data_IF_163688934081
#
_entry.id   IF_163688934081
#
_cell.length_a   1.000
_cell.length_b   1.000
_cell.length_c   1.000
_cell.angle_alpha   90.00
_cell.angle_beta   90.00
_cell.angle_gamma   90.00
#
_symmetry.space_group_name_H-M   'P 1'
#
loop_
_entity.id
_entity.type
_entity.pdbx_description
1 polymer ?
#
# COMPACT_ATOMS: atom_id res chain seq x y z
N UNK A 1 36.38 22.53 25.19
CA UNK A 1 35.54 23.07 26.05
C UNK A 1 34.13 23.01 25.37
N UNK A 2 33.86 22.61 24.13
CA UNK A 2 32.65 22.32 23.44
C UNK A 2 31.72 20.91 23.90
N UNK A 3 32.49 19.77 23.78
CA UNK A 3 31.71 18.71 24.60
C UNK A 3 31.34 18.78 25.98
N UNK A 4 32.10 19.46 26.78
CA UNK A 4 31.10 19.44 28.26
C UNK A 4 30.26 20.24 28.12
N UNK A 5 30.18 21.45 27.35
CA UNK A 5 28.68 21.97 27.53
C UNK A 5 27.89 21.70 27.02
N UNK A 6 28.04 20.37 25.75
CA UNK A 6 27.03 19.61 25.06
C UNK A 6 26.59 18.29 26.10
N UNK A 7 27.44 17.92 26.85
CA UNK A 7 26.95 16.96 27.87
C UNK A 7 26.08 17.26 28.76
N UNK A 8 26.26 18.61 29.62
CA UNK A 8 25.27 19.34 30.63
C UNK A 8 24.43 19.81 29.97
N UNK A 9 24.47 20.13 28.41
CA UNK A 9 22.65 20.20 27.88
C UNK A 9 22.12 18.89 27.63
N UNK A 10 22.88 17.68 26.96
CA UNK A 10 22.24 16.32 27.41
C UNK A 10 21.37 15.73 28.88
N UNK A 11 22.23 16.19 29.87
CA UNK A 11 21.78 15.73 31.02
C UNK A 11 21.11 16.49 31.57
N UNK A 12 20.51 17.93 31.33
CA UNK A 12 19.46 18.48 31.20
C UNK A 12 18.08 17.78 30.41
N UNK A 13 18.11 17.54 29.58
CA UNK A 13 16.88 17.06 28.40
C UNK A 13 17.00 15.96 28.97
N UNK A 14 17.94 14.79 29.60
CA UNK A 14 17.38 13.51 30.16
C UNK A 14 16.56 14.08 31.25
N UNK A 15 16.90 14.74 32.46
CA UNK A 15 15.98 15.39 33.59
C UNK A 15 15.04 15.45 33.26
N UNK A 16 14.63 16.58 32.07
CA UNK A 16 13.49 17.15 31.84
C UNK A 16 12.63 16.09 31.26
N UNK A 17 12.97 15.28 30.46
CA UNK A 17 12.54 14.09 30.07
C UNK A 17 11.84 13.04 31.04
N UNK A 18 12.48 12.77 31.37
CA UNK A 18 12.46 11.68 32.55
C UNK A 18 11.26 12.07 33.12
N UNK A 19 10.86 13.19 33.51
CA UNK A 19 10.52 14.04 34.80
C UNK A 19 8.96 14.26 33.70
N UNK A 20 9.19 13.98 32.51
CA UNK A 20 7.96 13.90 31.51
C UNK A 20 7.19 12.47 31.24
N UNK A 21 8.52 11.64 31.40
CA UNK A 21 7.91 10.44 31.44
C UNK A 21 7.17 9.43 32.16
N UNK A 22 7.66 10.44 33.52
CA UNK A 22 7.07 9.97 34.67
C UNK A 22 5.87 10.70 34.97
N UNK A 23 5.71 11.87 34.64
CA UNK A 23 4.50 12.23 34.68
C UNK A 23 2.94 11.62 33.42
N UNK A 24 3.77 11.19 32.39
CA UNK A 24 2.77 10.36 31.40
C UNK A 24 1.91 8.97 31.96
N UNK A 25 2.89 8.90 32.93
CA UNK A 25 2.91 7.66 33.56
C UNK A 25 2.15 7.62 35.36
N UNK A 26 1.94 8.37 35.78
CA UNK A 26 1.31 9.25 36.57
C UNK A 26 -0.44 10.22 36.86
N UNK A 27 -0.51 10.66 35.49
CA UNK A 27 -2.08 10.85 34.83
C UNK A 27 -1.72 12.34 34.97
N UNK A 28 -0.37 13.07 34.69
CA UNK A 28 -0.10 14.79 34.29
C UNK A 28 0.01 14.58 32.95
N UNK A 29 -0.54 14.33 32.06
CA UNK A 29 -0.41 13.82 30.58
C UNK A 29 -0.15 15.31 29.99
N UNK A 30 -1.20 16.05 29.91
CA UNK A 30 -1.57 17.61 29.26
C UNK A 30 -0.28 18.26 29.82
N UNK A 31 0.24 18.21 31.08
CA UNK A 31 1.32 19.39 31.32
C UNK A 31 2.68 18.92 30.85
N UNK A 32 2.89 17.59 30.76
CA UNK A 32 4.15 16.67 30.70
C UNK A 32 4.52 16.88 28.79
N UNK A 33 3.39 17.07 28.00
CA UNK A 33 2.79 17.10 26.30
C UNK A 33 3.12 18.92 26.43
N UNK A 34 2.97 19.53 27.35
CA UNK A 34 2.68 21.03 27.00
C UNK A 34 4.55 21.60 26.91
N UNK A 35 5.33 20.97 28.05
CA UNK A 35 6.73 20.93 27.92
C UNK A 35 7.82 20.80 27.15
N UNK A 36 7.13 19.49 26.17
CA UNK A 36 7.91 19.01 25.40
C UNK A 36 7.62 19.73 24.13
N UNK A 37 6.81 20.43 23.74
CA UNK A 37 6.18 21.14 22.94
C UNK A 37 7.11 22.48 22.26
N UNK A 38 7.21 22.80 23.67
CA UNK A 38 7.91 24.46 24.16
C UNK A 38 9.19 23.74 23.53
N UNK A 39 10.16 22.90 23.88
CA UNK A 39 11.57 22.30 23.30
C UNK A 39 11.23 22.13 22.10
N UNK A 40 10.16 22.05 21.32
CA UNK A 40 10.44 21.47 19.93
C UNK A 40 11.07 21.98 19.00
N UNK A 41 10.96 23.20 19.52
CA UNK A 41 12.13 24.45 18.60
C UNK A 41 13.69 24.67 18.78
N UNK A 42 14.06 23.31 19.30
CA UNK A 42 15.46 23.12 19.35
C UNK A 42 15.84 22.28 18.66
N UNK A 43 16.54 21.86 17.72
CA UNK A 43 16.99 21.14 16.53
C UNK A 43 18.21 20.03 17.51
N UNK A 44 18.74 20.93 18.82
CA UNK A 44 19.59 19.44 19.52
C UNK A 44 18.63 18.89 20.15
N UNK A 45 17.33 18.99 20.81
CA UNK A 45 16.59 18.50 21.34
C UNK A 45 16.00 17.27 20.82
N UNK A 46 15.31 17.62 19.52
CA UNK A 46 15.18 16.89 18.62
C UNK A 46 16.06 15.84 17.71
N UNK A 47 17.40 16.43 18.14
CA UNK A 47 18.31 15.26 17.72
C UNK A 47 18.24 14.21 18.79
N UNK A 48 18.16 14.81 20.39
CA UNK A 48 18.37 14.21 21.26
C UNK A 48 16.97 12.87 21.66
N UNK A 49 15.83 13.68 20.84
CA UNK A 49 14.41 12.67 21.26
C UNK A 49 14.37 11.64 20.36
N UNK A 50 15.66 11.61 18.90
CA UNK A 50 15.47 10.43 18.43
C UNK A 50 16.27 9.60 18.69
N UNK A 51 17.21 9.71 19.42
CA UNK A 51 18.81 9.13 19.82
C UNK A 51 17.83 8.31 21.08
N UNK A 52 17.06 9.06 22.06
CA UNK A 52 16.75 8.60 22.89
C UNK A 52 15.11 7.47 23.41
N UNK A 53 15.28 6.51 24.39
CA UNK A 53 14.16 6.24 24.57
C UNK A 53 12.78 5.98 24.46
N UNK A 54 12.40 7.70 24.67
CA UNK A 54 11.45 8.24 25.34
C UNK A 54 10.40 8.48 23.99
N UNK A 55 10.49 8.64 22.60
CA UNK A 55 9.76 8.21 21.95
C UNK A 55 9.20 7.33 21.67
N UNK A 56 10.01 6.09 22.29
CA UNK A 56 9.15 4.89 22.03
C UNK A 56 8.12 4.59 23.37
N UNK A 57 8.46 5.28 24.51
CA UNK A 57 7.73 5.49 25.74
C UNK A 57 6.92 6.22 25.56
N UNK A 58 6.59 6.91 24.83
CA UNK A 58 4.86 8.11 24.70
C UNK A 58 4.52 7.28 23.74
N UNK A 59 4.46 6.87 23.10
CA UNK A 59 4.05 5.71 21.53
C UNK A 59 3.19 4.41 23.07
N UNK A 60 4.33 4.08 23.43
CA UNK A 60 3.69 2.87 24.05
C UNK A 60 2.19 3.67 25.62
N UNK A 61 2.98 4.46 25.50
CA UNK A 61 1.67 5.02 26.48
C UNK A 61 0.65 5.30 25.68
N UNK A 62 0.21 6.09 24.51
CA UNK A 62 -0.90 6.29 23.93
C UNK A 62 -1.38 5.03 23.54
N UNK A 63 -0.39 3.51 23.85
CA UNK A 63 -1.23 1.82 23.30
C UNK A 63 -1.99 1.45 24.83
N UNK A 64 -1.06 1.93 26.13
CA UNK A 64 -1.28 0.95 27.08
C UNK A 64 -2.65 2.02 27.96
N UNK A 65 -2.81 3.32 27.76
CA UNK A 65 -3.59 3.91 28.50
C UNK A 65 -4.81 4.88 28.08
N UNK A 66 -5.65 5.01 28.54
CA UNK A 66 -6.59 5.73 27.76
C UNK A 66 -6.97 7.41 28.29
N UNK A 67 -5.50 7.76 27.22
CA UNK A 67 -5.19 9.41 27.18
C UNK A 67 -6.44 10.22 26.59
N UNK A 68 -6.57 11.35 26.60
CA UNK A 68 -7.54 12.16 25.43
C UNK A 68 -7.07 12.20 24.18
N UNK A 69 -8.02 12.61 23.80
CA UNK A 69 -8.06 12.50 22.17
C UNK A 69 -6.72 14.20 21.59
N UNK A 70 -6.48 15.11 22.84
CA UNK A 70 -6.19 16.57 22.83
C UNK A 70 -4.74 15.43 23.03
N UNK A 71 -4.61 15.20 24.11
CA UNK A 71 -3.25 14.58 24.60
C UNK A 71 -2.22 13.54 23.12
N UNK A 72 -2.79 12.78 22.82
CA UNK A 72 -2.97 11.88 21.76
C UNK A 72 -2.35 12.89 20.35
N UNK A 73 -2.99 13.72 19.85
CA UNK A 73 -2.69 14.84 18.97
C UNK A 73 -1.87 15.56 19.31
N UNK A 74 -1.14 16.09 20.63
CA UNK A 74 0.15 16.11 21.05
C UNK A 74 1.01 15.43 20.60
N UNK A 75 1.13 14.52 21.24
CA UNK A 75 2.46 12.97 20.87
C UNK A 75 2.73 12.75 19.19
N UNK A 76 1.18 13.17 18.38
CA UNK A 76 1.32 12.96 17.09
C UNK A 76 2.11 14.23 16.45
N UNK A 77 2.15 15.35 17.24
CA UNK A 77 2.31 16.43 16.79
C UNK A 77 3.89 16.87 16.86
N UNK A 78 4.48 15.87 18.04
CA UNK A 78 6.00 15.80 18.49
C UNK A 78 6.80 14.71 17.26
N UNK A 79 6.04 13.90 16.95
CA UNK A 79 6.47 12.72 16.40
C UNK A 79 6.72 13.78 15.06
N UNK A 80 5.75 14.11 14.08
CA UNK A 80 5.94 14.75 13.60
C UNK A 80 6.91 16.04 13.11
N UNK A 81 7.12 16.68 14.51
CA UNK A 81 8.30 17.52 14.33
C UNK A 81 9.26 17.19 14.21
N UNK A 82 9.50 16.08 15.32
CA UNK A 82 11.15 15.48 15.77
C UNK A 82 11.39 14.40 14.08
N UNK A 83 10.43 13.70 13.44
CA UNK A 83 11.23 13.17 11.99
C UNK A 83 11.13 14.23 11.01
N UNK A 84 11.65 14.40 10.37
CA UNK A 84 12.10 15.17 9.15
C UNK A 84 11.53 14.10 8.04
N UNK A 85 10.61 14.35 7.03
CA UNK A 85 10.23 13.72 6.28
C UNK A 85 10.96 13.55 4.50
N UNK A 86 12.40 14.76 5.00
CA UNK A 86 13.22 14.87 3.75
C UNK A 86 14.66 13.98 3.95
N UNK A 87 14.68 13.55 5.27
CA UNK A 87 15.29 12.63 5.80
C UNK A 87 15.40 10.80 5.87
N UNK A 88 16.44 10.35 4.98
CA UNK A 88 16.14 9.00 5.08
C UNK A 88 16.56 8.16 6.55
N UNK A 89 17.32 8.96 7.40
CA UNK A 89 17.61 8.64 8.36
C UNK A 89 16.83 8.65 9.74
N UNK A 90 16.00 9.68 9.76
CA UNK A 90 15.31 9.98 10.31
C UNK A 90 13.78 9.11 10.28
N UNK A 91 13.11 8.40 8.88
CA UNK A 91 12.52 7.77 8.88
C UNK A 91 12.71 6.57 9.31
N UNK A 92 13.68 6.23 9.17
CA UNK A 92 14.64 4.87 9.54
C UNK A 92 14.38 4.57 11.07
N UNK A 93 14.51 5.59 11.71
CA UNK A 93 14.11 5.78 13.28
C UNK A 93 12.62 5.94 13.46
N UNK A 94 12.50 6.07 12.97
CA UNK A 94 10.43 6.26 13.08
C UNK A 94 10.02 4.51 13.03
N UNK A 95 10.41 3.81 11.77
CA UNK A 95 10.29 2.44 11.48
C UNK A 95 11.16 1.83 13.13
N UNK A 96 11.60 1.88 13.56
CA UNK A 96 12.74 0.80 14.29
C UNK A 96 11.24 1.84 15.48
N UNK A 97 10.93 2.86 15.93
CA UNK A 97 9.72 3.23 16.64
C UNK A 97 8.87 2.06 16.56
N UNK A 98 8.05 2.25 15.25
CA UNK A 98 6.91 1.41 15.23
C UNK A 98 7.02 0.14 15.23
N UNK A 99 8.19 -0.53 14.96
CA UNK A 99 8.71 -1.86 15.44
C UNK A 99 9.04 -2.19 16.88
N UNK A 100 8.74 -1.23 17.93
CA UNK A 100 9.19 -1.49 18.82
C UNK A 100 7.81 -1.60 19.38
N UNK A 101 6.69 -0.83 18.90
CA UNK A 101 5.55 -0.66 19.49
C UNK A 101 4.74 -2.17 19.08
N UNK A 102 5.41 -2.88 18.51
CA UNK A 102 5.08 -4.17 17.95
C UNK A 102 5.57 -5.31 18.80
N UNK A 103 6.72 -5.03 19.16
CA UNK A 103 7.30 -6.26 19.96
C UNK A 103 7.11 -6.78 21.58
N UNK A 104 6.51 -7.76 21.92
CA UNK A 104 7.88 -8.63 21.30
C UNK A 104 7.80 -9.41 20.29
N UNK A 105 8.92 -10.27 20.09
CA UNK A 105 9.64 -11.26 19.24
C UNK A 105 8.26 -11.58 18.13
N UNK A 106 8.33 -10.65 16.79
CA UNK A 106 7.46 -11.46 15.71
C UNK A 106 8.77 -12.55 15.19
N UNK A 107 8.16 -13.69 15.88
CA UNK A 107 8.71 -14.75 15.24
C UNK A 107 7.87 -15.24 14.04
N UNK A 108 8.78 -15.69 13.27
CA UNK A 108 7.82 -15.97 12.03
C UNK A 108 7.24 -17.14 11.95
N UNK A 109 5.90 -16.66 11.80
CA UNK A 109 4.97 -17.55 11.88
C UNK A 109 3.93 -17.52 13.18
N UNK A 110 4.48 -17.43 14.11
CA UNK A 110 3.38 -17.91 15.51
C UNK A 110 2.47 -16.63 15.90
N UNK A 111 1.73 -16.58 16.04
CA UNK A 111 0.27 -16.29 16.28
C UNK A 111 -0.04 -14.58 17.14
N UNK A 112 -0.56 -13.53 16.69
CA UNK A 112 -1.31 -12.54 16.76
C UNK A 112 -2.11 -13.35 18.28
N UNK A 113 -1.74 -13.36 19.55
CA UNK A 113 -2.47 -13.80 20.63
C UNK A 113 -3.43 -12.14 20.99
N UNK A 114 -4.72 -12.38 20.74
CA UNK A 114 -5.15 -11.17 20.55
C UNK A 114 -5.79 -10.06 19.89
N UNK A 115 -6.95 -10.60 19.05
CA UNK A 115 -7.29 -9.78 18.02
C UNK A 115 -7.48 -8.31 17.69
N UNK A 116 -7.70 -7.90 19.56
CA UNK A 116 -7.88 -6.72 19.53
C UNK A 116 -6.73 -5.65 20.09
N UNK A 117 -5.73 -6.33 20.95
CA UNK A 117 -4.43 -5.75 21.04
C UNK A 117 -3.93 -5.36 19.48
N UNK A 118 -3.05 -6.49 18.41
CA UNK A 118 -2.87 -6.64 17.28
C UNK A 118 -4.24 -4.99 16.86
N UNK A 119 -5.19 -4.94 16.74
CA UNK A 119 -6.30 -3.84 16.38
C UNK A 119 -5.73 -2.17 16.66
N UNK A 120 -5.24 -2.51 18.13
CA UNK A 120 -4.51 -0.75 18.53
C UNK A 120 -3.61 -0.84 18.57
N UNK A 121 -3.02 -1.94 17.90
CA UNK A 121 -1.21 -1.36 18.03
C UNK A 121 -1.30 -1.02 16.16
N UNK A 122 -2.07 -1.93 15.41
CA UNK A 122 -2.16 -1.48 14.10
C UNK A 122 -2.72 -0.23 13.81
N UNK A 123 -3.53 0.51 14.58
CA UNK A 123 -4.36 1.98 14.59
C UNK A 123 -3.19 2.82 14.62
N UNK A 124 -2.44 2.74 15.63
CA UNK A 124 -2.00 3.88 16.29
C UNK A 124 -0.47 3.88 15.33
N UNK A 125 0.16 2.89 14.48
CA UNK A 125 0.89 2.85 13.85
C UNK A 125 0.42 3.86 12.17
N UNK A 126 -1.02 3.15 11.91
CA UNK A 126 -1.74 3.75 10.56
C UNK A 126 -1.81 5.29 11.33
N UNK A 127 -1.93 6.17 12.25
CA UNK A 127 -2.21 7.10 12.62
C UNK A 127 -0.85 8.01 12.30
N UNK A 128 0.19 7.03 13.13
CA UNK A 128 1.37 8.09 13.03
C UNK A 128 2.46 8.11 11.43
N UNK A 129 1.91 6.50 10.58
CA UNK A 129 2.55 6.96 8.87
C UNK A 129 1.16 7.98 8.21
N UNK A 130 -0.24 8.03 8.68
CA UNK A 130 -0.63 9.25 8.27
C UNK A 130 -0.64 10.25 8.20
N UNK A 131 -0.08 11.04 9.65
CA UNK A 131 0.73 12.06 9.98
C UNK A 131 1.76 12.28 9.63
N UNK A 132 2.53 11.81 9.39
CA UNK A 132 3.74 12.05 8.95
C UNK A 132 3.80 11.89 7.54
N UNK A 133 3.81 13.00 6.73
CA UNK A 133 4.25 12.92 5.40
C UNK A 133 5.54 12.26 4.78
N UNK A 134 5.32 10.92 4.71
CA UNK A 134 6.43 9.58 3.94
C UNK A 134 7.16 10.30 2.69
N UNK A 135 8.09 10.35 2.29
CA UNK A 135 8.49 10.78 1.34
C UNK A 135 9.11 9.70 0.71
N UNK A 136 8.95 9.11 0.02
CA UNK A 136 9.65 7.87 -1.01
C UNK A 136 11.22 7.83 -1.45
N UNK A 137 12.21 7.04 -0.64
CA UNK A 137 13.56 6.58 -1.15
C UNK A 137 13.60 5.96 -1.33
N UNK A 138 14.58 5.57 -2.92
CA UNK A 138 14.96 4.44 -3.50
C UNK A 138 15.27 3.54 -2.27
N UNK A 139 15.88 3.67 -1.27
CA UNK A 139 16.96 3.03 -0.14
C UNK A 139 15.74 2.42 0.75
N UNK A 140 14.39 2.53 0.83
CA UNK A 140 13.68 2.21 1.37
C UNK A 140 14.05 0.32 0.95
N UNK A 141 14.15 0.29 0.09
CA UNK A 141 14.15 -1.11 -0.48
C UNK A 141 14.73 -2.15 0.28
N UNK A 142 15.65 -1.72 0.79
CA UNK A 142 16.84 -2.29 1.94
C UNK A 142 16.40 -1.79 3.09
N UNK A 143 15.56 -1.38 3.79
CA UNK A 143 15.03 -1.27 5.32
C UNK A 143 13.91 -2.08 5.79
N UNK A 144 15.00 -3.17 6.47
CA UNK A 144 14.50 -4.47 7.21
C UNK A 144 13.75 -4.16 8.19
N UNK A 145 13.11 -2.91 9.19
CA UNK A 145 12.53 -2.26 9.81
C UNK A 145 11.08 -2.11 9.13
N UNK A 146 10.98 -1.11 7.58
CA UNK A 146 10.11 -1.12 6.99
C UNK A 146 9.31 -2.29 6.48
N UNK A 147 10.54 -3.64 6.07
CA UNK A 147 10.16 -4.73 5.44
C UNK A 147 8.83 -5.54 6.89
N UNK A 148 9.67 -5.41 7.99
CA UNK A 148 8.53 -6.01 8.74
C UNK A 148 7.17 -5.27 9.17
N UNK A 149 7.26 -4.30 8.96
CA UNK A 149 6.15 -3.17 9.43
C UNK A 149 5.28 -3.37 8.19
N UNK A 150 5.76 -3.56 7.22
CA UNK A 150 4.91 -3.30 5.68
C UNK A 150 4.07 -4.87 5.76
N UNK A 151 4.82 -6.31 6.04
CA UNK A 151 4.22 -7.38 6.48
C UNK A 151 3.58 -8.09 7.54
N UNK A 152 3.49 -6.80 8.65
CA UNK A 152 2.88 -7.01 9.36
C UNK A 152 1.43 -6.36 9.07
N UNK A 153 1.38 -5.17 8.55
CA UNK A 153 0.11 -4.46 7.69
C UNK A 153 -0.49 -4.99 6.64
N UNK A 154 -0.29 -5.86 5.89
CA UNK A 154 -0.97 -6.85 5.24
C UNK A 154 -1.39 -7.74 5.65
N UNK A 155 -1.04 -8.33 6.78
CA UNK A 155 -1.59 -9.62 7.77
C UNK A 155 -3.08 -8.52 8.36
N UNK A 156 -2.70 -7.61 9.25
CA UNK A 156 -4.03 -7.12 9.48
C UNK A 156 -5.23 -6.20 8.46
N UNK A 157 -4.89 -5.93 7.14
CA UNK A 157 -5.39 -5.57 6.49
C UNK A 157 -6.03 -6.94 5.50
N UNK A 158 -5.17 -8.27 5.47
CA UNK A 158 -6.11 -9.06 4.92
C UNK A 158 -7.16 -9.94 6.34
N UNK A 159 -6.88 -10.11 7.09
CA UNK A 159 -7.82 -10.32 8.67
C UNK A 159 -8.64 -9.04 8.73
N UNK A 160 -8.87 -7.93 7.89
CA UNK A 160 -9.67 -7.43 8.46
C UNK A 160 -9.21 -6.63 9.70
N UNK A 161 -8.36 -6.43 10.13
CA UNK A 161 -8.22 -6.22 11.38
C UNK A 161 -8.08 -4.89 11.49
N UNK A 162 -7.82 -4.19 10.72
CA UNK A 162 -7.60 -2.73 9.59
C UNK A 162 -8.37 -2.50 8.79
N UNK A 163 -8.65 -0.90 8.56
CA UNK A 163 -9.22 -0.77 6.88
C UNK A 163 -8.23 -0.75 6.04
N UNK A 164 -8.66 -0.75 4.71
CA UNK A 164 -7.46 0.01 3.71
C UNK A 164 -6.99 0.98 3.90
N UNK A 165 -5.28 0.84 3.92
CA UNK A 165 -4.86 2.04 4.24
C UNK A 165 -4.19 2.82 3.47
N UNK A 166 -4.25 4.02 2.98
CA UNK A 166 -3.57 4.70 1.40
C UNK A 166 -1.85 4.56 1.46
N UNK A 167 -1.04 4.85 2.92
CA UNK A 167 0.10 4.50 3.10
C UNK A 167 0.61 2.83 2.44
N UNK A 168 -0.02 2.41 3.31
CA UNK A 168 0.15 0.91 2.48
C UNK A 168 0.34 0.58 0.99
N UNK A 169 -0.66 0.82 0.64
CA UNK A 169 -1.43 0.62 -1.16
C UNK A 169 -0.01 0.90 -1.81
N UNK A 170 0.00 2.77 -1.56
CA UNK A 170 1.00 3.60 -2.05
C UNK A 170 2.19 2.98 -1.84
N UNK A 171 2.69 2.50 -0.90
CA UNK A 171 4.26 1.83 -0.47
C UNK A 171 4.01 0.81 -1.45
N UNK A 172 3.26 -0.42 -1.73
CA UNK A 172 3.09 -1.58 -2.39
C UNK A 172 3.17 -0.93 -3.85
N UNK A 173 2.96 -0.45 -4.18
CA UNK A 173 2.53 0.23 -5.93
C UNK A 173 3.85 0.76 -5.97
N UNK A 174 4.55 1.61 -5.14
CA UNK A 174 6.21 2.29 -5.54
C UNK A 174 7.52 1.24 -5.18
N UNK A 175 7.03 0.23 -4.17
CA UNK A 175 8.80 -0.69 -4.13
C UNK A 175 7.95 -2.11 -4.40
N UNK A 176 7.47 -2.60 -5.68
CA UNK A 176 7.32 -3.70 -5.94
C UNK A 176 8.38 -5.19 -5.52
N UNK A 177 9.33 -4.58 -5.30
CA UNK A 177 10.80 -5.61 -4.66
C UNK A 177 10.16 -6.36 -3.20
N UNK A 178 9.32 -5.29 -2.60
CA UNK A 178 8.76 -6.05 -1.14
C UNK A 178 7.86 -7.11 -1.31
N UNK A 179 8.18 -8.44 -0.80
CA UNK A 179 7.34 -9.56 -0.91
C UNK A 179 5.84 -9.28 -0.09
N UNK A 180 4.73 -9.91 -1.32
CA UNK A 180 3.44 -9.36 -0.68
C UNK A 180 2.91 -10.89 0.19
N UNK A 181 2.32 -11.01 1.22
CA UNK A 181 1.72 -12.04 2.27
C UNK A 181 0.55 -12.39 0.70
N UNK A 182 0.86 -13.84 1.27
CA UNK A 182 -0.63 -14.70 0.05
C UNK A 182 -2.27 -14.18 0.68
N UNK A 183 -2.23 -14.34 2.06
CA UNK A 183 -3.61 -13.73 2.68
C UNK A 183 -3.83 -12.63 1.89
N UNK A 184 -3.07 -11.50 1.71
CA UNK A 184 -3.10 -10.38 1.44
C UNK A 184 -3.41 -10.03 -0.32
N UNK A 185 -2.26 -10.50 -0.76
CA UNK A 185 -2.93 -10.98 -2.63
C UNK A 185 -4.26 -11.60 -2.56
N UNK A 186 -4.54 -12.76 -2.12
CA UNK A 186 -5.61 -13.15 -1.98
C UNK A 186 -7.04 -11.79 -1.99
N UNK A 187 -6.89 -11.15 -0.92
CA UNK A 187 -7.66 -10.87 -0.20
C UNK A 187 -7.85 -9.10 -1.37
N UNK A 188 -6.54 -9.05 -2.03
CA UNK A 188 -7.07 -7.57 -3.09
C UNK A 188 -7.75 -7.97 -4.15
N UNK A 189 -7.31 -9.61 -4.51
CA UNK A 189 -7.95 -10.06 -5.73
C UNK A 189 -9.60 -10.37 -5.38
N UNK A 190 -9.90 -11.03 -4.36
CA UNK A 190 -11.43 -11.10 -3.98
C UNK A 190 -12.29 -9.50 -3.77
N UNK A 191 -11.38 -8.43 -3.47
CA UNK A 191 -12.04 -7.32 -2.98
C UNK A 191 -12.32 -6.83 -4.03
N UNK A 192 -11.49 -6.86 -5.56
CA UNK A 192 -11.21 -5.77 -6.56
C UNK A 192 -10.23 -4.69 -6.22
N UNK A 193 -9.75 -4.40 -5.01
CA UNK A 193 -9.30 -2.84 -4.57
C UNK A 193 -8.02 -2.93 -5.06
N UNK A 194 -7.14 -1.87 -5.43
CA UNK A 194 -5.89 -1.95 -6.21
C UNK A 194 -5.04 -3.29 -6.62
N UNK A 195 -5.78 -3.38 -7.46
CA UNK A 195 -5.41 -4.18 -8.68
C UNK A 195 -3.60 -3.85 -9.45
N UNK A 196 -3.49 -2.58 -8.92
CA UNK A 196 -2.17 -1.95 -9.44
C UNK A 196 -0.95 -2.20 -8.69
N UNK A 197 -1.49 -2.55 -7.79
CA UNK A 197 -0.21 -3.46 -6.98
C UNK A 197 0.05 -4.67 -7.48
N UNK A 198 -0.58 -5.33 -7.59
CA UNK A 198 -0.51 -6.68 -8.27
C UNK A 198 -0.03 -6.61 -10.06
N UNK A 199 -0.02 -5.66 -10.59
CA UNK A 199 0.10 -4.84 -12.02
C UNK A 199 1.94 -4.81 -11.60
N UNK A 200 2.24 -3.85 -10.74
CA UNK A 200 3.65 -3.39 -10.74
C UNK A 200 4.17 -4.86 -9.73
N UNK A 201 3.84 -5.91 -8.82
CA UNK A 201 4.28 -6.94 -8.52
C UNK A 201 4.80 -7.73 -9.52
N UNK A 202 4.14 -8.11 -10.45
CA UNK A 202 3.73 -8.76 -11.35
C UNK A 202 4.91 -8.57 -12.85
N UNK A 203 5.21 -7.35 -13.05
CA UNK A 203 6.24 -7.09 -13.86
C UNK A 203 7.39 -7.22 -13.20
N UNK A 204 8.12 -7.87 -11.96
CA UNK A 204 9.50 -7.99 -11.88
C UNK A 204 9.46 -9.84 -11.95
N UNK A 205 10.58 -10.08 -12.58
CA UNK A 205 10.01 -12.10 -13.13
C UNK A 205 10.29 -12.93 -11.66
N UNK A 206 10.92 -12.50 -10.49
CA UNK A 206 11.42 -12.87 -9.27
C UNK A 206 10.05 -13.26 -8.42
N UNK A 207 8.65 -12.00 -8.67
CA UNK A 207 7.79 -11.94 -8.18
C UNK A 207 6.67 -12.97 -8.69
N UNK A 208 6.72 -13.17 -10.06
CA UNK A 208 5.81 -14.17 -10.99
C UNK A 208 6.44 -15.86 -10.56
N UNK A 209 7.72 -15.78 -10.48
CA UNK A 209 8.15 -17.05 -9.81
C UNK A 209 7.44 -17.36 -8.36
N UNK A 210 7.53 -16.90 -7.36
CA UNK A 210 6.85 -16.66 -5.51
C UNK A 210 5.05 -16.83 -6.36
N UNK A 211 4.48 -16.22 -7.03
CA UNK A 211 3.08 -16.30 -7.23
C UNK A 211 2.89 -17.78 -8.07
N UNK A 212 3.89 -18.38 -8.66
CA UNK A 212 3.45 -19.13 -9.54
C UNK A 212 3.36 -20.49 -8.62
N UNK A 213 4.14 -20.70 -7.45
CA UNK A 213 3.86 -21.83 -6.32
C UNK A 213 2.70 -21.19 -5.10
N UNK A 214 2.30 -20.56 -5.29
CA UNK A 214 0.99 -19.99 -4.60
C UNK A 214 -0.26 -20.82 -4.96
N UNK A 215 -0.94 -22.17 -4.70
CA UNK A 215 -2.33 -22.83 -5.20
C UNK A 215 -3.26 -21.69 -5.41
N UNK A 216 -3.24 -20.49 -4.24
CA UNK A 216 -4.45 -19.93 -3.95
C UNK A 216 -4.47 -18.57 -4.48
N UNK A 217 -2.89 -18.58 -5.11
CA UNK A 217 -3.19 -17.06 -6.27
C UNK A 217 -4.26 -17.74 -7.63
N UNK A 218 -3.71 -18.60 -7.75
CA UNK A 218 -4.43 -18.88 -9.64
C UNK A 218 -5.60 -18.58 -9.09
N UNK A 219 -6.51 -19.44 -7.91
CA UNK A 219 -7.90 -19.67 -7.84
C UNK A 219 -8.38 -18.45 -8.02
N UNK A 220 -7.66 -17.81 -6.89
CA UNK A 220 -8.65 -16.24 -6.88
C UNK A 220 -8.31 -15.20 -7.84
N UNK A 221 -7.31 -15.44 -8.56
CA UNK A 221 -6.69 -14.63 -9.93
C UNK A 221 -8.54 -14.81 -11.30
N UNK A 222 -8.08 -16.47 -10.99
CA UNK A 222 -9.44 -16.92 -12.09
C UNK A 222 -10.73 -16.52 -11.81
N UNK A 223 -10.94 -16.46 -10.44
CA UNK A 223 -12.47 -15.81 -9.68
C UNK A 223 -12.28 -14.35 -10.17
N UNK A 224 -11.59 -13.71 -10.31
CA UNK A 224 -11.41 -12.35 -10.12
C UNK A 224 -11.66 -11.90 -11.39
N UNK A 225 -11.22 -12.73 -12.41
CA UNK A 225 -11.25 -12.29 -14.28
C UNK A 225 -12.78 -12.50 -14.42
N UNK A 226 -13.08 -13.90 -14.03
CA UNK A 226 -14.87 -14.11 -13.88
C UNK A 226 -15.39 -13.27 -13.36
N UNK A 227 -15.32 -12.60 -12.39
CA UNK A 227 -16.09 -11.63 -11.75
C UNK A 227 -16.22 -10.42 -12.58
N UNK A 228 -14.87 -9.62 -12.82
CA UNK A 228 -14.88 -8.71 -13.76
C UNK A 228 -15.06 -8.55 -15.46
N UNK A 229 -15.42 -10.00 -15.55
CA UNK A 229 -15.43 -10.25 -17.41
C UNK A 229 -16.88 -10.81 -17.51
N UNK A 230 -17.43 -11.41 -16.69
CA UNK A 230 -18.89 -11.74 -16.72
C UNK A 230 -19.37 -10.81 -16.54
N UNK A 231 -21.12 -10.48 -17.36
CA UNK A 231 -21.90 -9.86 -17.21
C UNK A 231 -22.59 -9.96 -15.99
N UNK A 232 -21.88 -9.66 -15.02
CA UNK A 232 -22.94 -10.19 -13.60
C UNK A 232 -24.30 -8.73 -13.68
N UNK A 233 -25.45 -9.59 -14.03
CA UNK A 233 -26.58 -8.85 -13.41
C UNK A 233 -26.92 -8.42 -12.53
N UNK A 234 -25.97 -7.60 -11.17
CA UNK A 234 -26.10 -7.46 -10.29
C UNK A 234 -25.35 -5.84 -10.70
N UNK A 235 -26.28 -4.68 -10.85
CA UNK A 235 -26.86 -3.44 -10.29
C UNK A 235 -26.86 -4.20 -9.12
N UNK A 236 -26.66 -4.26 -7.99
CA UNK A 236 -27.00 -3.85 -6.10
C UNK A 236 -26.28 -2.69 -6.28
N UNK A 237 -27.11 -1.52 -6.22
CA UNK A 237 -27.08 -0.41 -5.32
C UNK A 237 -25.33 -0.67 -4.22
N UNK A 238 -24.29 -0.42 -4.28
CA UNK A 238 -23.37 -0.22 -3.00
C UNK A 238 -24.17 0.70 -2.22
N UNK A 239 -25.19 1.18 -2.01
CA UNK A 239 -25.76 1.69 -0.65
C UNK A 239 -25.35 1.43 0.91
N UNK A 240 -24.27 0.10 0.77
CA UNK A 240 -23.67 -0.51 2.23
C UNK A 240 -21.82 0.36 2.03
N UNK A 241 -21.26 1.42 2.46
CA UNK A 241 -20.65 1.64 3.14
C UNK A 241 -20.23 2.56 3.46
N UNK A 242 -20.74 4.09 2.71
CA UNK A 242 -20.84 4.84 3.46
C UNK A 242 -21.71 5.66 4.82
N UNK A 243 -21.78 4.87 5.95
CA UNK A 243 -22.02 5.57 7.13
C UNK A 243 -21.06 5.22 8.48
N UNK A 244 -20.99 6.59 9.21
CA UNK A 244 -19.88 6.90 10.16
C UNK A 244 -18.68 7.59 9.45
N UNK A 245 -18.57 8.63 9.81
CA UNK A 245 -19.12 10.14 10.31
C UNK A 245 -18.70 11.41 9.59
N UNK A 246 -19.04 12.20 9.55
CA UNK A 246 -18.59 13.82 9.38
C UNK A 246 -17.27 13.93 10.02
N UNK A 247 -16.40 15.11 9.59
CA UNK A 247 -15.00 15.40 9.91
C UNK A 247 -15.84 16.91 10.45
N UNK A 248 -15.28 16.98 11.95
CA UNK A 248 -15.32 18.48 12.42
C UNK A 248 -14.21 19.43 11.92
N UNK A 249 -14.12 20.44 11.50
CA UNK A 249 -13.51 21.32 10.95
C UNK A 249 -11.98 22.15 10.87
N UNK A 250 -11.12 21.42 9.98
CA UNK A 250 -9.55 22.36 9.64
C UNK A 250 -9.60 22.90 8.36
N UNK A 251 -9.97 24.13 8.37
CA UNK A 251 -9.37 25.20 7.42
C UNK A 251 -9.86 24.51 5.53
N UNK A 252 -10.47 25.35 4.91
CA UNK A 252 -10.78 24.98 3.58
C UNK A 252 -9.95 25.45 2.44
N UNK A 253 -9.69 24.48 1.63
CA UNK A 253 -9.02 24.72 0.52
C UNK A 253 -10.16 24.22 -0.94
N UNK A 254 -10.80 25.18 -1.25
CA UNK A 254 -11.59 25.01 -2.32
C UNK A 254 -11.19 23.78 -3.75
N UNK A 255 -12.52 22.61 -3.68
CA UNK A 255 -12.52 22.98 -5.02
C UNK A 255 -14.17 21.79 -4.79
N UNK A 256 -15.45 22.72 -5.46
CA UNK A 256 -16.45 22.02 -5.51
C UNK A 256 -16.11 21.88 -6.67
N UNK A 257 -16.35 20.40 -6.61
CA UNK A 257 -16.87 19.73 -8.15
C UNK A 257 -18.24 18.99 -7.50
N UNK A 258 -18.96 19.13 -8.72
CA UNK A 258 -20.77 18.80 -8.75
C UNK A 258 -20.67 17.13 -8.24
N UNK A 259 -21.92 17.15 -7.62
CA UNK A 259 -22.40 15.90 -7.40
C UNK A 259 -23.41 15.37 -8.54
N UNK A 260 -22.40 14.75 -9.71
CA UNK A 260 -23.24 14.12 -10.44
C UNK A 260 -22.00 12.92 -10.98
N UNK A 261 -20.92 12.40 -9.74
CA UNK A 261 -19.87 11.57 -10.35
C UNK A 261 -20.27 10.01 -10.38
N UNK A 262 -21.24 9.37 -9.45
CA UNK A 262 -21.21 8.27 -9.01
C UNK A 262 -21.41 6.93 -10.23
N UNK A 263 -21.79 7.22 -11.52
CA UNK A 263 -21.98 6.24 -12.76
C UNK A 263 -20.76 6.41 -13.21
N UNK A 264 -20.22 7.60 -13.72
CA UNK A 264 -19.04 7.46 -14.45
C UNK A 264 -17.69 7.12 -13.78
N UNK A 265 -17.58 7.45 -12.52
CA UNK A 265 -16.35 7.33 -11.29
C UNK A 265 -16.62 5.43 -11.27
N UNK A 266 -17.69 4.58 -11.36
CA UNK A 266 -18.01 3.49 -11.10
C UNK A 266 -17.72 2.85 -12.72
N UNK A 267 -18.29 3.07 -14.05
CA UNK A 267 -17.66 2.86 -15.15
C UNK A 267 -15.78 2.66 -15.41
N UNK A 268 -15.16 4.12 -15.28
CA UNK A 268 -13.59 4.18 -15.01
C UNK A 268 -13.28 3.52 -14.05
N UNK A 269 -13.67 3.35 -12.76
CA UNK A 269 -13.14 2.28 -11.71
C UNK A 269 -12.94 1.06 -12.55
N UNK A 270 -14.45 0.18 -13.17
CA UNK A 270 -14.34 -1.08 -13.96
C UNK A 270 -13.43 -1.32 -14.92
N UNK A 271 -13.35 0.16 -15.67
CA UNK A 271 -12.66 -0.39 -17.02
C UNK A 271 -10.63 -0.37 -16.70
N UNK A 272 -10.77 0.53 -15.19
CA UNK A 272 -9.29 0.31 -14.27
C UNK A 272 -8.93 -0.86 -13.96
N UNK A 273 -9.83 -2.17 -13.33
CA UNK A 273 -9.56 -2.87 -12.99
C UNK A 273 -9.88 -3.90 -13.57
N UNK A 274 -10.46 -3.92 -15.33
CA UNK A 274 -10.24 -4.74 -15.91
C UNK A 274 -8.90 -4.29 -17.33
N UNK A 275 -8.34 -3.16 -16.97
CA UNK A 275 -6.95 -2.87 -17.63
C UNK A 275 -5.56 -4.08 -16.56
N UNK A 276 -6.06 -3.95 -15.45
CA UNK A 276 -4.92 -3.85 -14.57
C UNK A 276 -5.03 -5.52 -14.41
N UNK A 277 -5.99 -6.53 -14.63
CA UNK A 277 -6.15 -7.71 -14.42
C UNK A 277 -5.42 -8.46 -15.99
N UNK A 278 -5.92 -7.63 -17.01
CA UNK A 278 -5.55 -8.25 -18.64
C UNK A 278 -4.34 -7.77 -18.65
N UNK A 279 -3.36 -6.83 -17.94
CA UNK A 279 -1.74 -6.47 -17.55
C UNK A 279 -1.26 -7.75 -16.52
N UNK A 280 -2.30 -7.65 -15.60
CA UNK A 280 -1.20 -9.25 -14.46
C UNK A 280 -0.99 -10.32 -15.64
N UNK A 281 -2.23 -10.74 -16.51
CA UNK A 281 -2.33 -12.59 -17.06
C UNK A 281 -1.08 -12.00 -18.04
N UNK A 282 -1.06 -11.01 -18.96
CA UNK A 282 0.30 -10.75 -19.84
C UNK A 282 1.56 -11.04 -18.94
N UNK A 283 1.36 -10.26 -17.83
CA UNK A 283 3.06 -10.31 -17.19
C UNK A 283 3.63 -11.83 -16.66
N UNK A 284 2.15 -12.89 -16.50
CA UNK A 284 2.26 -13.96 -16.05
C UNK A 284 2.36 -14.99 -17.08
N UNK A 285 1.63 -14.69 -18.42
CA UNK A 285 1.75 -15.63 -19.91
C UNK A 285 3.01 -15.30 -20.29
N UNK A 286 3.51 -14.06 -20.44
CA UNK A 286 5.15 -13.69 -20.91
C UNK A 286 5.98 -14.88 -19.78
N UNK A 287 6.21 -15.27 -19.00
CA UNK A 287 7.05 -16.20 -18.30
C UNK A 287 6.44 -17.61 -17.90
N UNK A 288 5.65 -17.93 -19.25
CA UNK A 288 5.00 -19.52 -19.32
C UNK A 288 4.10 -19.94 -18.07
N UNK A 289 3.28 -18.95 -17.43
CA UNK A 289 2.34 -19.22 -16.40
C UNK A 289 0.98 -19.80 -16.60
N UNK A 290 0.75 -20.94 -16.43
CA UNK A 290 -0.24 -21.82 -17.16
C UNK A 290 -1.71 -20.91 -16.22
N UNK A 291 -2.50 -19.57 -16.98
CA UNK A 291 -3.37 -19.32 -16.35
C UNK A 291 -4.65 -20.10 -15.89
N UNK A 292 -5.76 -20.98 -16.52
CA UNK A 292 -6.34 -21.88 -16.55
C UNK A 292 -7.93 -20.99 -16.57
N UNK A 293 -7.65 -19.79 -17.58
CA UNK A 293 -8.44 -18.92 -18.11
C UNK A 293 -8.89 -19.15 -19.40
N UNK A 294 -10.32 -19.02 -19.66
CA UNK A 294 -10.77 -19.29 -21.22
C UNK A 294 -11.02 -17.65 -21.62
N UNK A 295 -10.10 -17.80 -22.71
CA UNK A 295 -9.57 -16.44 -23.39
C UNK A 295 -10.86 -16.19 -24.09
N UNK A 296 -11.55 -16.97 -24.48
CA UNK A 296 -12.89 -16.19 -25.26
C UNK A 296 -14.14 -15.59 -24.23
N UNK A 297 -13.70 -15.47 -22.98
CA UNK A 297 -14.27 -14.28 -22.04
C UNK A 297 -13.88 -13.20 -22.17
N UNK A 298 -12.30 -12.90 -22.25
CA UNK A 298 -11.60 -11.94 -22.55
C UNK A 298 -12.09 -11.39 -24.01
N UNK A 299 -11.84 -12.38 -25.27
CA UNK A 299 -11.74 -11.75 -26.46
C UNK A 299 -13.38 -11.14 -26.64
N UNK A 300 -14.71 -11.61 -25.95
CA UNK A 300 -15.78 -10.81 -26.33
C UNK A 300 -15.88 -9.74 -25.67
N UNK A 301 -14.77 -9.15 -24.37
CA UNK A 301 -14.77 -7.78 -24.40
C UNK A 301 -14.23 -6.83 -24.95
N UNK A 302 -13.38 -7.65 -25.84
CA UNK A 302 -12.34 -6.37 -26.96
C UNK A 302 -12.97 -5.44 -27.23
N UNK A 303 -14.06 -5.71 -28.58
CA UNK A 303 -14.57 -4.15 -28.76
C UNK A 303 -15.64 -3.83 -27.92
N UNK A 304 -15.94 -3.80 -26.52
CA UNK A 304 -16.75 -2.58 -25.53
C UNK A 304 -15.87 -2.21 -24.29
N UNK A 305 -14.67 -2.33 -24.50
CA UNK A 305 -13.79 -1.07 -23.81
C UNK A 305 -13.42 -0.33 -24.52
N UNK A 306 -12.78 0.40 -23.42
CA UNK A 306 -12.05 1.75 -24.10
C UNK A 306 -10.39 1.30 -24.69
N UNK A 307 -9.89 2.54 -25.73
CA UNK A 307 -8.98 2.23 -26.48
C UNK A 307 -7.63 1.33 -25.80
N UNK A 308 -7.54 2.14 -24.35
CA UNK A 308 -6.25 1.58 -23.51
C UNK A 308 -6.27 -0.05 -23.44
N UNK A 309 -7.50 -0.38 -22.97
CA UNK A 309 -7.70 -1.59 -22.02
C UNK A 309 -8.06 -2.37 -23.67
N UNK A 310 -8.45 -2.23 -24.63
CA UNK A 310 -8.09 -3.11 -25.80
C UNK A 310 -7.15 -3.05 -26.07
N UNK A 311 -5.69 -2.13 -26.20
CA UNK A 311 -4.54 -2.41 -26.60
C UNK A 311 -3.93 -3.57 -25.35
N UNK A 312 -4.33 -3.67 -24.39
CA UNK A 312 -3.93 -4.41 -23.57
C UNK A 312 -4.42 -5.82 -23.75
N UNK A 313 -5.79 -6.21 -24.23
CA UNK A 313 -6.56 -6.62 -24.25
C UNK A 313 -5.60 -7.45 -26.07
N UNK A 314 -6.02 -6.59 -26.30
CA UNK A 314 -5.13 -7.17 -27.99
C UNK A 314 -3.66 -8.49 -28.04
N UNK A 315 -2.95 -7.66 -26.96
CA UNK A 315 -1.24 -8.44 -26.47
C UNK A 315 -1.40 -9.77 -26.29
N UNK A 316 -2.80 -9.99 -25.04
CA UNK A 316 -3.16 -11.04 -24.18
C UNK A 316 -3.05 -11.80 -25.60
N UNK A 317 -3.85 -11.36 -26.00
CA UNK A 317 -4.51 -12.57 -27.42
C UNK A 317 -3.97 -12.59 -28.31
N UNK A 318 -2.81 -11.93 -28.54
CA UNK A 318 -1.66 -12.04 -29.63
C UNK A 318 -0.29 -13.30 -28.99
N UNK A 319 -0.61 -12.86 -27.47
CA UNK A 319 0.45 -13.73 -26.93
C UNK A 319 0.10 -15.27 -26.52
N UNK A 320 -1.63 -15.46 -26.46
CA UNK A 320 -1.82 -16.62 -26.44
C UNK A 320 -1.86 -17.26 -27.50
N UNK A 321 -2.38 -16.77 -28.53
CA UNK A 321 -3.24 -17.71 -30.25
C UNK A 321 -1.39 -18.44 -30.31
N UNK A 322 -0.02 -18.02 -30.22
CA UNK A 322 1.22 -18.36 -30.28
C UNK A 322 1.36 -19.94 -29.27
N UNK A 323 0.61 -19.97 -28.25
CA UNK A 323 0.43 -20.73 -27.11
C UNK A 323 -0.30 -21.68 -26.80
N UNK A 324 -1.67 -21.33 -26.99
CA UNK A 324 -2.83 -22.47 -26.82
C UNK A 324 -4.12 -21.72 -27.30
N UNK A 325 -5.13 -22.35 -27.72
CA UNK A 325 -6.34 -22.08 -28.44
C UNK A 325 -6.37 -21.63 -29.48
N UNK A 326 -6.73 -21.64 -30.85
CA UNK A 326 -6.56 -21.05 -32.08
C UNK A 326 -8.63 -20.71 -32.31
N UNK A 327 -9.23 -22.15 -31.64
CA UNK A 327 -10.72 -22.13 -32.03
C UNK A 327 -11.47 -20.98 -30.95
N UNK A 328 -10.83 -20.25 -29.97
CA UNK A 328 -11.71 -19.33 -29.09
C UNK A 328 -11.73 -17.97 -29.98
N UNK A 329 -11.19 -18.09 -30.80
CA UNK A 329 -10.82 -16.62 -30.90
C UNK A 329 -11.29 -16.17 -33.13
N UNK A 330 -12.20 -16.99 -33.27
CA UNK A 330 -12.74 -17.11 -34.79
C UNK A 330 -13.17 -15.78 -34.97
N UNK A 331 -13.99 -15.09 -34.09
CA UNK A 331 -14.09 -13.97 -34.38
C UNK A 331 -13.58 -11.95 -34.37
N UNK A 332 -12.27 -12.45 -33.95
CA UNK A 332 -11.39 -11.76 -33.50
C UNK A 332 -10.32 -11.51 -35.17
N UNK A 333 -10.20 -10.34 -35.54
CA UNK A 333 -9.20 -10.01 -36.73
C UNK A 333 -7.98 -9.98 -35.86
N UNK A 334 -6.78 -10.54 -36.82
CA UNK A 334 -5.47 -10.84 -36.30
C UNK A 334 -4.63 -9.16 -36.77
N UNK A 335 -5.07 -9.11 -37.35
CA UNK A 335 -4.75 -7.34 -37.69
C UNK A 335 -4.87 -6.08 -37.19
N UNK A 336 -6.01 -6.56 -36.94
CA UNK A 336 -6.94 -5.24 -35.53
C UNK A 336 -5.86 -5.74 -34.47
N UNK A 337 -5.94 -6.70 -34.31
CA UNK A 337 -4.48 -7.04 -33.09
C UNK A 337 -3.47 -6.42 -33.00
N UNK A 338 -2.90 -6.52 -34.10
CA UNK A 338 -2.19 -5.90 -34.65
C UNK A 338 -1.50 -4.77 -34.30
N UNK A 339 -2.74 -3.94 -34.70
CA UNK A 339 -2.88 -2.83 -34.98
C UNK A 339 -2.79 -1.89 -33.52
N UNK A 340 -3.76 -2.82 -32.98
CA UNK A 340 -4.20 -2.35 -31.51
C UNK A 340 -3.05 -2.44 -30.55
N UNK A 341 -1.85 -2.93 -30.45
CA UNK A 341 -0.83 -3.56 -29.77
C UNK A 341 -0.20 -2.71 -29.96
N UNK A 342 0.19 -2.65 -31.24
CA UNK A 342 1.65 -1.60 -31.99
C UNK A 342 1.28 -0.19 -30.99
N UNK A 343 0.43 0.26 -30.67
CA UNK A 343 0.11 1.55 -30.06
C UNK A 343 0.63 1.60 -28.36
N UNK A 344 0.89 0.25 -27.73
CA UNK A 344 1.44 -0.20 -26.62
C UNK A 344 2.64 0.29 -26.82
N UNK A 345 3.40 -0.06 -28.26
CA UNK A 345 5.29 0.14 -28.10
C UNK A 345 5.38 1.80 -27.87
N UNK A 346 4.64 2.80 -27.94
CA UNK A 346 4.44 4.17 -28.21
C UNK A 346 3.91 4.94 -27.03
N UNK A 347 3.69 3.93 -25.53
CA UNK A 347 3.20 4.25 -24.28
C UNK A 347 4.68 4.77 -23.87
N UNK A 348 4.52 6.00 -23.18
CA UNK A 348 5.72 6.57 -22.87
C UNK A 348 5.51 6.10 -20.96
N UNK A 349 4.67 5.04 -20.49
CA UNK A 349 5.46 4.29 -19.27
C UNK A 349 4.41 3.12 -19.60
N UNK A 350 4.77 1.78 -20.40
CA UNK A 350 4.30 0.95 -20.72
C UNK A 350 3.78 -0.22 -18.76
N UNK A 351 2.98 -0.44 -18.31
CA UNK A 351 3.01 -1.23 -17.62
C UNK A 351 3.38 -2.99 -17.62
N UNK A 352 4.06 -3.44 -18.65
CA UNK A 352 4.43 -4.43 -19.00
C UNK A 352 5.86 -4.57 -18.80
N UNK A 353 6.39 -5.99 -18.53
CA UNK A 353 8.07 -6.02 -18.54
C UNK A 353 8.60 -5.72 -19.71
N UNK A 354 9.82 -5.22 -19.84
CA UNK A 354 10.74 -5.06 -21.04
C UNK A 354 10.69 -6.24 -22.21
N UNK A 355 10.47 -7.83 -21.64
CA UNK A 355 10.87 -8.75 -22.36
C UNK A 355 9.45 -9.21 -23.07
N UNK A 356 8.06 -8.89 -22.67
CA UNK A 356 7.10 -8.93 -23.24
C UNK A 356 6.89 -7.85 -24.27
N UNK A 357 7.16 -6.44 -23.94
CA UNK A 357 7.33 -5.38 -24.87
C UNK A 357 8.50 -5.30 -26.14
N UNK A 358 9.47 -6.30 -26.03
CA UNK A 358 10.42 -7.11 -27.00
C UNK A 358 9.35 -8.09 -27.63
N UNK A 359 8.90 -8.73 -27.20
CA UNK A 359 8.19 -10.49 -28.10
C UNK A 359 7.04 -9.56 -28.96
N UNK A 360 6.53 -8.50 -28.28
CA UNK A 360 5.57 -7.69 -29.06
C UNK A 360 6.18 -7.08 -30.38
N UNK A 361 7.50 -6.69 -30.49
CA UNK A 361 7.85 -5.86 -31.61
C UNK A 361 8.50 -7.15 -32.43
N UNK A 362 8.63 -8.40 -32.09
CA UNK A 362 8.49 -9.90 -32.82
C UNK A 362 7.07 -10.08 -33.62
N UNK A 363 6.04 -9.75 -33.03
CA UNK A 363 4.72 -10.48 -33.90
C UNK A 363 4.19 -9.24 -34.23
N UNK A 364 4.39 -8.30 -34.36
CA UNK A 364 3.72 -6.92 -34.68
C UNK A 364 4.88 -6.58 -35.98
N UNK A 365 5.77 -6.93 -36.23
CA UNK A 365 6.92 -6.58 -37.16
C UNK A 365 6.25 -7.67 -38.27
#
# INVERSE_FOLDING_TARGET
MTRIIDKTQEIKYADEVDYIVEGLDNDEIDTSLELVVDLMGDERFKAYMRESRHLSEMVQVMLRKRISESARNVVLEILSQVFNPYSFGDLKDLFKILLMVLDGPVSNGTLIDSSACARSKARVIMEILERIPIKWYSKFSECVELERLVFFLQICMSKKVVRWNRFLLSFLVKYPEFELNEDFVSAVLKKGRSYEILVNYTALKANVGKLSLSPSFRQCLKRAVLEEFTESKRDKSLECMLKGWAPTPAVSLVLKHEKNVNLKGNRVQNLKRKTDLVIILINLLGRDFYLDISLGLIAKAYYSVDQVTRCYIAVLLLFSMQNLEKDAMKDVCIEDLKKDARHLLFDPMPRLSKEILDKLIEISG
#
